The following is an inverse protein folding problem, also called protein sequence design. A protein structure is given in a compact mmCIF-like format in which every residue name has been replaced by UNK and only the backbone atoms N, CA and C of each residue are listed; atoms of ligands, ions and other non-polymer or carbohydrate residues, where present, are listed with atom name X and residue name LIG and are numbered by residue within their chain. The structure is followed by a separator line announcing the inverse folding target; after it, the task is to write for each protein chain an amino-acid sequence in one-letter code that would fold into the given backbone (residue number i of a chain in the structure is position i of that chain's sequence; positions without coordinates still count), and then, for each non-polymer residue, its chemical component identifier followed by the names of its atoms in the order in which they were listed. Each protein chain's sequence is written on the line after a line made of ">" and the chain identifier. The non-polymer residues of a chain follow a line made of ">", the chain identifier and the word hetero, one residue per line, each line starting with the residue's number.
data_IF_238227885253
#
_entry.id   IF_238227885253
#
_cell.length_a   1.000
_cell.length_b   1.000
_cell.length_c   1.000
_cell.angle_alpha   90.00
_cell.angle_beta   90.00
_cell.angle_gamma   90.00
#
_symmetry.space_group_name_H-M   'P 1'
#
loop_
_entity.id
_entity.type
_entity.pdbx_description
1 polymer ?
#
# COMPACT_ATOMS: atom_id res chain seq x y z
N UNK A 1 14.69 -37.14 11.13
CA UNK A 1 14.41 -36.91 12.35
C UNK A 1 13.66 -35.41 12.22
N UNK A 2 12.68 -35.08 12.57
CA UNK A 2 11.54 -34.19 12.88
C UNK A 2 12.32 -33.23 13.54
N UNK A 3 11.67 -31.69 13.43
CA UNK A 3 12.16 -30.29 13.74
C UNK A 3 11.88 -30.52 15.31
N UNK A 4 10.32 -31.30 15.84
CA UNK A 4 10.40 -31.40 17.33
C UNK A 4 11.48 -32.79 17.74
N UNK A 5 12.03 -33.32 17.49
CA UNK A 5 12.86 -34.30 18.02
C UNK A 5 14.33 -33.75 18.38
N UNK A 6 14.57 -33.36 17.36
CA UNK A 6 15.56 -32.04 17.12
C UNK A 6 16.31 -30.98 18.34
N UNK A 7 15.12 -29.97 18.50
CA UNK A 7 14.78 -28.84 19.38
C UNK A 7 14.69 -29.94 20.62
N UNK A 8 14.08 -31.16 20.55
CA UNK A 8 14.08 -31.58 22.24
C UNK A 8 15.52 -32.29 22.39
N UNK A 9 16.02 -32.71 21.89
CA UNK A 9 17.62 -33.21 21.55
C UNK A 9 18.04 -32.21 22.33
N UNK A 10 18.37 -31.02 21.52
CA UNK A 10 19.21 -29.73 21.47
C UNK A 10 18.54 -29.57 23.62
N UNK A 11 17.67 -29.16 23.50
CA UNK A 11 17.40 -28.94 24.94
C UNK A 11 17.74 -30.23 26.11
N UNK A 12 17.72 -31.16 25.83
CA UNK A 12 18.41 -32.24 26.58
C UNK A 12 19.91 -31.90 26.81
N UNK A 13 20.66 -31.48 25.84
CA UNK A 13 22.24 -31.26 25.39
C UNK A 13 22.61 -30.32 26.34
N UNK A 14 21.77 -29.12 26.04
CA UNK A 14 22.10 -27.90 26.91
C UNK A 14 22.19 -27.93 28.34
N UNK A 15 20.81 -28.41 28.61
CA UNK A 15 20.16 -28.78 29.97
C UNK A 15 20.17 -27.19 30.46
N UNK A 16 20.21 -26.07 29.96
CA UNK A 16 19.49 -24.95 30.81
C UNK A 16 19.04 -24.15 29.25
N UNK A 17 17.90 -22.74 29.79
CA UNK A 17 17.11 -22.31 28.83
C UNK A 17 17.84 -21.45 27.73
N UNK A 18 17.43 -21.90 26.74
CA UNK A 18 17.86 -21.51 25.35
C UNK A 18 16.86 -20.53 24.74
N UNK A 19 17.01 -19.89 23.60
CA UNK A 19 16.65 -18.99 22.83
C UNK A 19 16.63 -19.80 21.81
N UNK A 20 15.12 -19.43 20.95
CA UNK A 20 14.83 -19.58 19.26
C UNK A 20 16.36 -19.70 18.67
N UNK A 21 17.17 -18.73 18.79
CA UNK A 21 18.14 -18.50 17.99
C UNK A 21 19.16 -19.23 18.09
N UNK A 22 19.41 -19.42 19.58
CA UNK A 22 20.54 -20.48 19.55
C UNK A 22 20.73 -21.67 19.65
N UNK A 23 18.81 -21.69 19.63
CA UNK A 23 18.83 -23.50 18.84
C UNK A 23 18.41 -23.32 17.16
N UNK A 24 18.56 -21.98 16.34
CA UNK A 24 18.89 -22.28 15.19
C UNK A 24 20.16 -22.10 14.65
N UNK A 25 20.97 -21.27 15.49
CA UNK A 25 22.83 -21.44 15.21
C UNK A 25 23.52 -22.55 15.56
N UNK A 26 23.16 -23.14 16.27
CA UNK A 26 23.71 -24.77 16.64
C UNK A 26 23.56 -25.54 15.73
N UNK A 27 22.31 -25.32 15.09
CA UNK A 27 21.65 -26.39 13.86
C UNK A 27 22.01 -25.74 12.58
N UNK A 28 21.82 -24.73 12.37
CA UNK A 28 22.31 -24.17 10.65
C UNK A 28 22.98 -23.21 10.82
N UNK A 29 24.63 -23.39 11.27
CA UNK A 29 25.78 -22.62 11.17
C UNK A 29 26.04 -22.23 9.89
N UNK A 30 25.98 -21.16 10.04
CA UNK A 30 26.32 -20.25 8.45
C UNK A 30 25.32 -20.91 7.37
N UNK A 31 23.79 -20.84 7.39
CA UNK A 31 23.04 -21.23 6.74
C UNK A 31 21.83 -20.67 6.62
N UNK A 32 20.67 -20.71 5.94
CA UNK A 32 19.63 -19.68 5.80
C UNK A 32 18.89 -21.15 6.91
N UNK A 33 18.40 -20.30 8.28
CA UNK A 33 17.38 -20.45 9.14
C UNK A 33 16.00 -20.99 8.92
N UNK A 34 15.68 -22.37 8.78
CA UNK A 34 14.22 -22.23 9.15
C UNK A 34 13.37 -21.29 10.37
N UNK A 35 11.86 -20.99 9.67
CA UNK A 35 11.06 -20.85 10.54
C UNK A 35 10.74 -22.37 11.62
N UNK A 36 11.10 -22.14 13.18
CA UNK A 36 10.76 -23.07 14.28
C UNK A 36 10.02 -22.73 15.38
N UNK A 37 9.41 -21.85 15.16
CA UNK A 37 8.38 -20.93 16.46
C UNK A 37 7.12 -21.86 16.49
N UNK A 38 6.63 -22.28 15.02
CA UNK A 38 5.55 -22.98 15.09
C UNK A 38 5.93 -23.99 15.79
N UNK A 39 6.83 -25.02 15.95
CA UNK A 39 7.25 -26.07 16.42
C UNK A 39 7.39 -25.92 17.77
N UNK A 40 8.25 -25.13 17.89
CA UNK A 40 8.24 -24.75 19.80
C UNK A 40 6.75 -24.50 20.07
N UNK A 41 5.78 -24.02 19.67
CA UNK A 41 4.85 -23.60 20.19
C UNK A 41 3.65 -24.89 20.64
N UNK A 42 4.13 -26.00 19.22
CA UNK A 42 3.03 -27.39 19.21
C UNK A 42 3.54 -27.90 20.61
N UNK A 43 5.19 -27.82 20.73
CA UNK A 43 5.90 -28.76 22.30
C UNK A 43 5.79 -28.25 23.30
N UNK A 44 5.31 -27.04 23.37
CA UNK A 44 4.78 -26.28 24.60
C UNK A 44 3.48 -26.53 24.65
N UNK A 45 2.28 -26.48 23.96
CA UNK A 45 1.40 -26.80 24.09
C UNK A 45 0.90 -28.53 24.65
N UNK A 46 1.68 -29.23 23.78
CA UNK A 46 2.42 -30.45 24.53
C UNK A 46 2.71 -30.83 25.60
N UNK A 47 3.10 -29.82 26.58
CA UNK A 47 3.89 -29.73 27.39
C UNK A 47 5.05 -30.42 27.99
N UNK A 48 5.69 -30.12 26.76
CA UNK A 48 7.09 -30.92 26.42
C UNK A 48 7.90 -29.88 26.54
N UNK A 49 7.77 -28.30 26.44
CA UNK A 49 8.55 -27.68 26.88
C UNK A 49 8.09 -26.71 27.65
N UNK A 50 8.67 -25.71 28.55
CA UNK A 50 8.40 -25.08 29.26
C UNK A 50 8.76 -23.42 28.95
N UNK A 51 8.19 -22.56 28.26
CA UNK A 51 8.42 -21.21 28.11
C UNK A 51 8.50 -19.85 29.09
N UNK A 52 9.64 -19.41 28.54
CA UNK A 52 9.66 -18.31 30.22
C UNK A 52 9.57 -17.12 28.89
N UNK A 53 8.38 -16.02 29.00
CA UNK A 53 8.25 -14.62 28.14
C UNK A 53 8.67 -14.14 28.96
N UNK A 54 8.83 -14.11 30.43
CA UNK A 54 9.25 -12.31 31.15
C UNK A 54 10.64 -12.09 31.04
N UNK A 55 11.45 -12.95 29.97
CA UNK A 55 12.70 -12.76 29.60
C UNK A 55 13.02 -12.35 27.58
N UNK A 56 13.60 -11.16 27.48
CA UNK A 56 13.35 -11.14 25.92
C UNK A 56 15.05 -10.95 25.28
N UNK A 57 15.20 -12.00 24.56
CA UNK A 57 14.11 -12.98 23.64
C UNK A 57 13.82 -14.18 24.61
N UNK A 58 12.40 -14.76 24.44
CA UNK A 58 11.86 -15.60 24.98
C UNK A 58 13.08 -16.87 25.24
N UNK A 59 12.81 -17.37 26.42
CA UNK A 59 13.36 -19.09 26.22
C UNK A 59 12.71 -19.67 26.71
N UNK A 60 13.27 -20.81 25.96
CA UNK A 60 12.41 -22.49 26.30
C UNK A 60 13.34 -23.38 26.99
N UNK A 61 12.86 -24.27 27.68
CA UNK A 61 13.70 -26.03 28.47
C UNK A 61 12.94 -26.77 28.73
N UNK A 62 13.04 -27.79 28.87
CA UNK A 62 12.69 -28.87 29.11
C UNK A 62 12.22 -28.69 30.96
N UNK A 63 10.49 -29.94 31.15
CA UNK A 63 10.13 -29.27 32.50
C UNK A 63 11.12 -30.29 33.14
N UNK A 64 11.37 -29.79 34.58
CA UNK A 64 11.64 -30.40 35.98
C UNK A 64 10.68 -31.45 36.35
N UNK A 65 11.64 -32.36 36.86
CA UNK A 65 10.65 -33.73 37.48
C UNK A 65 9.67 -33.27 38.59
N UNK A 66 8.65 -33.32 38.84
CA UNK A 66 7.27 -33.24 39.48
C UNK A 66 6.79 -31.56 39.27
N UNK A 67 7.27 -31.12 38.23
CA UNK A 67 7.84 -29.34 37.96
C UNK A 67 5.85 -29.52 37.72
N UNK A 68 4.58 -28.57 38.15
CA UNK A 68 3.63 -27.87 38.02
C UNK A 68 3.29 -26.85 36.41
N UNK A 69 3.84 -27.53 35.59
CA UNK A 69 3.91 -27.43 34.10
C UNK A 69 2.34 -25.99 33.87
N UNK A 70 2.78 -24.96 33.57
CA UNK A 70 1.02 -23.62 34.19
C UNK A 70 0.78 -24.34 32.80
N UNK A 71 -1.06 -23.56 32.84
CA UNK A 71 -1.44 -24.32 31.32
C UNK A 71 -0.68 -23.23 30.21
N UNK A 72 -0.54 -23.89 28.99
CA UNK A 72 -0.44 -23.07 28.08
C UNK A 72 -0.86 -22.11 27.25
N UNK A 73 -0.60 -20.90 27.33
CA UNK A 73 -1.30 -20.05 26.39
C UNK A 73 -1.42 -20.50 24.93
N UNK A 74 -2.92 -20.54 25.02
CA UNK A 74 -3.27 -20.84 23.25
C UNK A 74 -2.98 -20.50 22.58
N UNK A 75 -1.32 -20.45 21.96
CA UNK A 75 -0.96 -19.42 20.81
C UNK A 75 -1.29 -19.98 19.15
N UNK A 76 -2.45 -21.48 19.11
CA UNK A 76 -2.27 -21.84 18.18
C UNK A 76 -3.68 -20.45 17.12
N UNK A 77 -3.55 -20.79 15.95
CA UNK A 77 -4.23 -20.25 14.78
C UNK A 77 -5.67 -20.73 14.96
N UNK A 78 -5.96 -21.90 15.30
CA UNK A 78 -7.03 -22.76 15.01
C UNK A 78 -8.37 -22.62 15.36
N UNK A 79 -8.60 -21.87 16.81
CA UNK A 79 -9.91 -21.25 17.10
C UNK A 79 -10.51 -19.92 17.36
N UNK A 80 -10.15 -19.40 15.83
CA UNK A 80 -10.89 -18.49 15.88
C UNK A 80 -12.18 -18.91 15.24
N UNK A 81 -13.07 -19.06 16.25
CA UNK A 81 -14.69 -18.98 15.84
C UNK A 81 -14.70 -17.89 15.08
N UNK A 82 -15.05 -17.34 14.07
CA UNK A 82 -15.56 -16.39 13.42
C UNK A 82 -16.25 -15.43 14.28
N UNK A 83 -15.66 -14.16 14.51
CA UNK A 83 -16.55 -13.40 15.24
C UNK A 83 -16.83 -12.50 14.40
N UNK A 84 -18.03 -12.35 14.27
CA UNK A 84 -19.37 -10.92 13.92
C UNK A 84 -18.39 -9.90 14.92
N UNK A 85 -17.28 -9.58 14.28
CA UNK A 85 -16.71 -8.45 14.56
C UNK A 85 -16.85 -7.10 14.71
N UNK A 86 -17.48 -6.71 15.66
CA UNK A 86 -17.87 -5.69 16.02
C UNK A 86 -16.20 -5.39 16.80
N UNK A 87 -15.93 -4.05 16.20
CA UNK A 87 -14.47 -4.06 16.79
C UNK A 87 -14.83 -2.63 18.03
N UNK A 88 -14.19 -2.78 19.23
CA UNK A 88 -14.23 -2.50 20.10
C UNK A 88 -12.74 -2.24 20.42
N UNK A 89 -12.18 -1.24 20.68
CA UNK A 89 -10.77 -0.78 21.48
C UNK A 89 -9.25 -1.82 21.06
N UNK A 90 -8.74 -0.94 20.51
CA UNK A 90 -8.41 0.66 21.17
C UNK A 90 -7.67 1.12 19.56
N UNK A 91 -8.43 2.09 18.98
CA UNK A 91 -8.03 2.83 17.75
C UNK A 91 -6.88 3.57 18.30
N UNK A 92 -5.82 3.08 17.39
CA UNK A 92 -4.43 3.22 17.28
C UNK A 92 -4.77 4.89 16.58
N UNK A 93 -4.56 6.03 16.86
CA UNK A 93 -5.01 7.25 16.78
C UNK A 93 -4.56 7.68 14.69
N UNK A 94 -5.52 7.55 14.56
CA UNK A 94 -5.02 7.68 12.68
C UNK A 94 -5.66 9.12 12.59
N UNK A 95 -5.06 9.61 11.45
CA UNK A 95 -5.16 11.56 11.22
C UNK A 95 -6.30 11.54 10.93
N UNK A 96 -7.17 12.35 11.59
CA UNK A 96 -8.53 13.27 10.91
C UNK A 96 -8.25 14.05 10.35
N UNK A 97 -8.95 14.29 9.35
CA UNK A 97 -9.29 15.61 8.50
C UNK A 97 -10.46 16.24 8.59
N UNK A 98 -11.38 17.67 7.67
CA UNK A 98 -12.07 17.64 8.04
C UNK A 98 -12.70 18.43 6.50
N UNK A 99 -13.55 18.48 5.90
CA UNK A 99 -13.98 19.05 4.44
C UNK A 99 -13.38 20.81 4.45
N UNK A 100 -13.40 21.96 5.44
CA UNK A 100 -12.42 22.68 5.61
C UNK A 100 -11.50 22.56 5.75
N UNK A 101 -10.36 21.79 6.00
CA UNK A 101 -9.01 21.63 5.38
C UNK A 101 -8.55 21.24 3.96
N UNK A 102 -9.37 20.29 3.45
CA UNK A 102 -9.46 19.67 2.43
C UNK A 102 -9.76 21.47 1.60
N UNK A 103 -10.44 22.09 1.79
CA UNK A 103 -10.81 23.29 0.86
C UNK A 103 -10.00 24.45 1.18
N UNK A 104 -9.58 24.56 2.65
CA UNK A 104 -8.20 25.49 2.82
C UNK A 104 -6.79 24.98 1.95
N UNK A 105 -7.07 23.69 1.92
CA UNK A 105 -5.76 23.06 1.20
C UNK A 105 -6.12 23.47 -0.37
N UNK A 106 -7.00 23.47 -1.03
CA UNK A 106 -7.14 23.14 -2.17
C UNK A 106 -6.81 24.87 -2.80
N UNK A 107 -7.48 25.92 -2.04
CA UNK A 107 -6.96 26.95 -2.08
C UNK A 107 -5.85 27.88 -2.04
N UNK A 108 -5.09 27.31 -1.25
CA UNK A 108 -3.40 27.28 -1.22
C UNK A 108 -2.55 26.84 -2.01
N UNK A 109 -3.41 25.44 -2.63
CA UNK A 109 -2.76 25.07 -3.72
C UNK A 109 -3.21 25.51 -5.24
N UNK A 110 -4.26 26.38 -5.01
CA UNK A 110 -4.67 27.01 -6.36
C UNK A 110 -3.48 28.67 -6.24
N UNK A 111 -3.14 29.38 -5.11
CA UNK A 111 -2.53 30.64 -5.01
C UNK A 111 -1.18 29.88 -5.00
N UNK A 112 -0.32 28.97 -5.07
CA UNK A 112 0.79 28.71 -4.74
C UNK A 112 1.49 29.09 -6.31
N UNK A 113 2.26 29.80 -6.56
CA UNK A 113 2.75 30.44 -7.60
C UNK A 113 3.84 29.13 -8.71
N UNK A 114 3.82 28.11 -7.58
CA UNK A 114 4.48 27.12 -8.99
C UNK A 114 3.26 26.02 -9.14
N UNK A 115 2.50 25.46 -8.24
CA UNK A 115 1.64 24.31 -8.71
C UNK A 115 0.41 24.77 -8.94
N UNK A 116 -0.24 26.39 -8.46
CA UNK A 116 -1.48 26.71 -9.42
C UNK A 116 -1.01 27.02 -10.74
N UNK A 117 0.40 27.90 -10.55
CA UNK A 117 0.32 28.12 -12.16
C UNK A 117 0.11 26.67 -13.32
N UNK A 118 1.64 25.70 -13.00
CA UNK A 118 1.56 24.53 -13.69
C UNK A 118 0.32 23.95 -13.82
N UNK A 119 -0.79 23.80 -12.78
CA UNK A 119 -1.97 23.05 -12.96
C UNK A 119 -2.66 24.62 -13.68
N UNK A 120 -2.95 25.51 -13.49
CA UNK A 120 -3.13 26.65 -14.96
C UNK A 120 -2.72 26.37 -16.43
N UNK A 121 -1.87 25.87 -16.75
CA UNK A 121 -0.97 25.57 -17.60
C UNK A 121 -1.59 23.73 -18.22
N UNK A 122 -1.30 23.00 -17.44
CA UNK A 122 -1.88 21.88 -17.27
C UNK A 122 -3.54 21.86 -18.19
N UNK A 123 -4.53 22.61 -17.16
CA UNK A 123 -6.05 23.21 -17.29
C UNK A 123 -5.93 23.59 -18.90
N UNK A 124 -5.12 24.62 -19.29
CA UNK A 124 -5.07 25.46 -20.41
C UNK A 124 -5.06 24.24 -21.71
N UNK A 125 -3.95 23.88 -21.90
CA UNK A 125 -3.40 22.58 -22.53
C UNK A 125 -4.55 21.66 -23.07
N UNK A 126 -4.92 21.31 -21.92
CA UNK A 126 -5.66 20.00 -22.23
C UNK A 126 -7.00 20.62 -22.57
N UNK A 127 -7.60 21.66 -22.13
CA UNK A 127 -9.07 22.22 -22.75
C UNK A 127 -8.92 22.89 -24.18
N UNK A 128 -7.33 23.04 -24.36
CA UNK A 128 -7.33 23.40 -25.80
C UNK A 128 -7.17 22.07 -27.22
N UNK A 129 -6.49 21.40 -26.41
CA UNK A 129 -6.61 19.78 -27.29
C UNK A 129 -6.91 19.06 -26.53
N UNK A 130 -8.55 19.36 -26.30
CA UNK A 130 -9.09 17.90 -25.58
C UNK A 130 -9.07 16.34 -26.00
N UNK A 131 -8.73 15.82 -26.95
CA UNK A 131 -8.96 14.76 -27.88
C UNK A 131 -7.76 14.16 -27.66
N UNK A 132 -7.49 12.73 -27.81
CA UNK A 132 -6.31 11.65 -27.60
C UNK A 132 -6.09 11.08 -29.12
N UNK A 133 -6.38 12.13 -30.39
CA UNK A 133 -6.52 11.33 -31.81
C UNK A 133 -5.09 11.98 -32.45
N UNK A 134 -4.20 12.54 -32.33
CA UNK A 134 -3.06 13.50 -33.12
C UNK A 134 -2.32 12.70 -32.43
N UNK A 135 -0.86 12.27 -32.90
CA UNK A 135 -0.15 11.71 -32.04
C UNK A 135 0.64 12.78 -31.70
N UNK A 136 1.11 13.85 -32.57
CA UNK A 136 1.97 15.39 -31.68
C UNK A 136 1.51 15.46 -30.39
N UNK A 137 0.25 16.01 -30.48
CA UNK A 137 -1.06 16.49 -29.34
C UNK A 137 -0.23 15.37 -28.29
N UNK A 138 -0.75 14.35 -28.82
CA UNK A 138 -0.62 12.66 -27.52
C UNK A 138 1.20 13.51 -26.62
N UNK A 139 2.24 13.34 -27.72
CA UNK A 139 3.22 13.69 -27.54
C UNK A 139 3.40 14.66 -26.54
N UNK A 140 3.34 16.03 -26.73
CA UNK A 140 3.04 17.16 -25.77
C UNK A 140 2.09 16.94 -24.91
N UNK A 141 1.23 16.11 -24.77
CA UNK A 141 0.51 16.19 -23.20
C UNK A 141 1.38 15.16 -22.56
N UNK A 142 1.92 14.15 -23.15
CA UNK A 142 3.22 13.29 -22.07
C UNK A 142 4.09 14.01 -21.90
N UNK A 143 4.59 14.87 -22.44
CA UNK A 143 5.71 15.85 -22.10
C UNK A 143 5.31 16.50 -20.90
N UNK A 144 4.42 17.54 -21.33
CA UNK A 144 3.60 17.87 -20.56
C UNK A 144 3.25 17.84 -19.25
N UNK A 145 2.80 16.25 -18.98
CA UNK A 145 2.31 15.76 -17.31
C UNK A 145 3.61 15.37 -16.76
N UNK A 146 4.97 14.65 -18.02
CA UNK A 146 5.93 13.97 -16.68
C UNK A 146 7.08 15.03 -16.75
N UNK A 147 6.59 16.58 -17.47
CA UNK A 147 7.31 17.33 -16.70
C UNK A 147 7.15 18.01 -15.35
N UNK A 148 5.89 18.26 -15.82
CA UNK A 148 5.31 19.09 -14.27
C UNK A 148 4.65 18.11 -12.91
N UNK A 149 5.01 16.69 -13.41
CA UNK A 149 4.65 16.11 -11.95
C UNK A 149 5.71 14.81 -12.16
N UNK A 150 6.72 15.49 -13.08
CA UNK A 150 8.54 14.67 -12.27
C UNK A 150 8.46 13.01 -12.45
N UNK A 151 7.45 12.62 -13.32
CA UNK A 151 7.49 11.27 -13.24
C UNK A 151 8.98 10.54 -14.13
N UNK A 152 9.47 10.86 -14.38
CA UNK A 152 10.76 10.58 -14.92
C UNK A 152 10.91 9.84 -16.20
N UNK A 153 10.03 9.66 -17.12
CA UNK A 153 9.82 9.00 -18.11
C UNK A 153 10.75 8.47 -19.18
N UNK A 154 11.17 10.05 -19.13
CA UNK A 154 12.94 10.44 -19.89
C UNK A 154 14.01 9.64 -19.45
N UNK A 155 13.92 9.22 -17.97
CA UNK A 155 15.03 8.52 -17.65
C UNK A 155 14.93 7.02 -17.54
N UNK A 156 13.87 6.74 -18.79
CA UNK A 156 13.45 5.09 -19.07
C UNK A 156 12.88 5.05 -20.67
N UNK A 157 13.56 5.99 -21.25
CA UNK A 157 13.36 6.07 -22.80
C UNK A 157 14.20 4.79 -23.54
N UNK A 158 14.91 4.47 -22.81
CA UNK A 158 15.50 3.31 -23.47
C UNK A 158 14.97 1.58 -23.74
N UNK A 159 13.42 1.73 -22.45
CA UNK A 159 12.78 0.82 -22.14
C UNK A 159 11.36 1.17 -22.37
N UNK A 160 11.05 2.49 -22.99
CA UNK A 160 9.79 3.14 -23.29
C UNK A 160 10.18 3.86 -24.09
N UNK A 161 9.58 3.41 -25.36
CA UNK A 161 9.34 4.08 -26.91
C UNK A 161 8.21 4.96 -26.54
N UNK A 162 8.43 6.22 -26.90
CA UNK A 162 7.40 7.40 -26.53
C UNK A 162 5.81 6.57 -27.96
N UNK A 163 6.30 6.43 -29.32
CA UNK A 163 5.23 5.97 -30.18
C UNK A 163 4.72 5.10 -29.51
N UNK A 164 5.33 4.05 -28.37
CA UNK A 164 4.44 2.90 -28.00
C UNK A 164 3.37 3.44 -27.04
N UNK A 165 4.02 4.67 -26.44
CA UNK A 165 2.72 5.56 -25.11
C UNK A 165 1.88 6.18 -25.73
N UNK A 166 2.14 6.26 -27.19
CA UNK A 166 1.14 7.71 -28.20
C UNK A 166 0.03 6.46 -28.61
N UNK A 167 0.86 5.24 -29.00
CA UNK A 167 0.02 3.99 -30.12
C UNK A 167 -1.23 3.41 -28.94
N UNK A 168 -0.68 3.16 -27.23
CA UNK A 168 -1.89 2.60 -26.12
C UNK A 168 -2.84 3.44 -26.04
N UNK A 169 -2.65 5.17 -26.09
CA UNK A 169 -3.52 5.85 -25.68
C UNK A 169 -4.65 5.89 -26.97
N UNK A 170 -3.93 5.71 -27.80
CA UNK A 170 -4.45 5.83 -29.45
C UNK A 170 -5.94 4.84 -29.11
N UNK A 171 -5.07 3.76 -29.56
CA UNK A 171 -6.14 2.73 -29.76
C UNK A 171 -6.90 1.71 -28.63
N UNK A 172 -7.16 2.43 -26.97
CA UNK A 172 -8.28 2.25 -26.21
C UNK A 172 -9.15 2.90 -25.85
N UNK A 173 -9.39 3.87 -26.73
CA UNK A 173 -10.59 4.36 -26.68
C UNK A 173 -10.44 5.55 -25.69
N UNK A 174 -9.34 6.43 -25.44
CA UNK A 174 -9.05 6.88 -24.17
C UNK A 174 -9.94 7.84 -23.84
N UNK A 175 -10.20 9.12 -24.80
CA UNK A 175 -11.18 9.63 -23.84
C UNK A 175 -12.94 9.58 -23.83
N UNK A 176 -13.41 8.57 -24.74
CA UNK A 176 -14.49 8.23 -24.42
C UNK A 176 -14.56 7.16 -22.70
N UNK A 177 -13.64 6.25 -22.78
CA UNK A 177 -13.72 5.95 -20.96
C UNK A 177 -12.65 6.37 -20.13
N UNK A 178 -12.31 7.45 -20.10
CA UNK A 178 -11.90 8.84 -19.00
C UNK A 178 -13.30 9.74 -19.19
N UNK A 179 -13.61 9.95 -20.17
CA UNK A 179 -15.28 10.78 -19.51
C UNK A 179 -15.95 10.22 -18.77
N UNK A 180 -16.16 8.64 -19.17
CA UNK A 180 -17.13 7.68 -18.64
C UNK A 180 -16.78 7.70 -16.73
N UNK A 181 -15.45 8.13 -16.61
CA UNK A 181 -15.00 7.76 -15.14
C UNK A 181 -14.51 6.00 -14.72
N UNK A 182 -13.79 5.56 -16.56
CA UNK A 182 -13.59 3.93 -16.31
C UNK A 182 -11.92 3.69 -15.36
N UNK A 183 -12.05 3.58 -14.61
CA UNK A 183 -10.73 3.45 -13.77
C UNK A 183 -10.12 2.35 -13.87
N UNK A 184 -10.67 1.36 -14.64
CA UNK A 184 -9.58 0.16 -14.95
C UNK A 184 -8.26 0.56 -15.82
N UNK A 185 -8.96 1.44 -16.82
CA UNK A 185 -8.36 1.95 -17.65
C UNK A 185 -6.48 2.09 -17.77
N UNK A 186 -6.50 3.01 -15.89
CA UNK A 186 -5.03 3.45 -15.72
C UNK A 186 -4.12 1.48 -15.78
N UNK A 187 -4.79 0.54 -14.53
CA UNK A 187 -3.99 -0.53 -14.44
C UNK A 187 -3.80 -1.41 -16.49
N UNK A 188 -4.64 -0.81 -16.96
CA UNK A 188 -3.90 -1.65 -17.71
C UNK A 188 -3.01 -0.94 -18.79
N UNK A 189 -3.24 0.65 -18.83
CA UNK A 189 -2.23 1.15 -19.80
C UNK A 189 -1.07 1.11 -19.50
N UNK A 190 -1.16 0.76 -17.84
CA UNK A 190 0.42 0.97 -17.07
C UNK A 190 0.96 -0.15 -17.15
N UNK A 191 0.39 -1.45 -17.88
CA UNK A 191 1.07 -2.95 -17.82
C UNK A 191 2.35 -2.48 -18.99
N UNK A 192 3.54 -2.20 -18.59
CA UNK A 192 4.75 -1.92 -19.88
C UNK A 192 5.84 -2.54 -19.23
N UNK A 193 7.12 -2.38 -19.98
CA UNK A 193 8.44 -3.25 -19.69
C UNK A 193 8.76 -2.48 -18.15
N UNK A 194 8.41 -1.31 -17.98
CA UNK A 194 8.26 -0.96 -16.77
C UNK A 194 6.62 -0.43 -16.10
N UNK A 195 6.72 -0.31 -14.84
CA UNK A 195 5.19 -0.07 -14.23
C UNK A 195 4.97 1.65 -14.77
N UNK A 196 4.33 2.08 -15.46
CA UNK A 196 3.57 2.85 -15.55
C UNK A 196 1.97 3.52 -14.78
N UNK A 197 2.54 3.04 -13.57
CA UNK A 197 1.31 3.24 -12.87
C UNK A 197 0.95 5.00 -12.14
N UNK A 198 1.76 5.34 -11.79
CA UNK A 198 2.44 6.46 -11.29
C UNK A 198 1.80 7.70 -12.65
N UNK A 199 2.80 7.40 -14.00
CA UNK A 199 2.19 8.44 -15.17
C UNK A 199 0.52 8.06 -15.07
N UNK A 200 -0.14 7.13 -15.76
CA UNK A 200 -1.30 6.89 -16.35
C UNK A 200 -2.43 7.44 -15.36
N UNK A 201 -2.25 7.17 -13.73
CA UNK A 201 -2.91 7.86 -12.74
C UNK A 201 -2.95 9.68 -12.84
N UNK A 202 -2.11 9.98 -13.27
CA UNK A 202 -2.26 11.18 -13.84
C UNK A 202 -2.58 11.88 -15.11
N UNK A 203 -2.03 11.11 -15.47
CA UNK A 203 -2.48 11.36 -17.45
C UNK A 203 -4.47 11.35 -17.42
N UNK A 204 -4.67 10.18 -16.57
CA UNK A 204 -6.38 9.59 -16.45
C UNK A 204 -6.81 11.06 -15.67
N UNK A 205 -6.31 11.10 -14.37
CA UNK A 205 -6.74 12.61 -13.33
C UNK A 205 -6.68 13.85 -14.36
N UNK A 206 -5.88 14.42 -14.93
CA UNK A 206 -5.89 15.64 -15.38
C UNK A 206 -7.22 16.24 -16.37
N UNK A 207 -7.13 14.56 -17.43
CA UNK A 207 -8.25 14.67 -18.75
C UNK A 207 -9.74 14.68 -18.17
N UNK A 208 -9.82 13.89 -16.95
CA UNK A 208 -10.88 13.59 -16.23
C UNK A 208 -11.85 14.92 -15.53
N UNK A 209 -10.83 15.44 -14.76
CA UNK A 209 -10.78 16.97 -14.01
C UNK A 209 -11.16 17.93 -15.12
N UNK A 210 -10.12 18.11 -15.68
CA UNK A 210 -9.85 19.18 -16.23
C UNK A 210 -11.08 19.69 -17.66
N UNK A 211 -11.01 18.34 -18.25
CA UNK A 211 -11.53 18.39 -19.69
C UNK A 211 -13.16 17.90 -19.35
N UNK A 212 -13.23 16.91 -18.88
CA UNK A 212 -14.86 16.16 -18.66
C UNK A 212 -14.93 16.45 -17.34
N UNK A 213 -14.82 17.27 -16.40
CA UNK A 213 -15.32 18.00 -15.25
C UNK A 213 -15.50 16.91 -14.08
N UNK A 214 -15.22 15.66 -14.43
CA UNK A 214 -15.17 14.78 -13.34
C UNK A 214 -14.57 14.48 -12.41
N UNK A 215 -14.37 13.47 -11.22
CA UNK A 215 -13.40 13.53 -10.46
C UNK A 215 -13.01 11.94 -9.60
N UNK A 216 -12.94 11.04 -10.92
CA UNK A 216 -12.97 9.11 -10.33
C UNK A 216 -11.76 9.12 -10.15
N UNK A 217 -10.61 9.70 -10.49
CA UNK A 217 -9.32 9.24 -10.30
C UNK A 217 -9.05 9.97 -9.17
N UNK A 218 -7.82 9.45 -8.75
CA UNK A 218 -6.57 10.14 -7.60
C UNK A 218 -4.95 9.70 -8.19
N UNK A 219 -4.62 10.60 -8.15
CA UNK A 219 -3.14 10.41 -8.56
C UNK A 219 -2.14 9.17 -7.22
N UNK A 220 -1.63 8.39 -7.75
CA UNK A 220 -0.32 7.48 -7.66
C UNK A 220 0.81 8.19 -7.89
N UNK A 221 1.65 8.48 -6.76
CA UNK A 221 3.03 8.30 -6.78
C UNK A 221 3.93 8.21 -5.30
N UNK A 222 5.12 8.64 -5.17
CA UNK A 222 5.57 8.28 -3.85
C UNK A 222 5.33 9.14 -2.86
N UNK A 223 4.65 10.02 -2.89
CA UNK A 223 4.35 11.11 -2.13
C UNK A 223 2.65 10.54 -1.04
N UNK A 224 1.81 10.23 -2.14
CA UNK A 224 0.73 9.35 -1.79
C UNK A 224 0.72 7.88 -1.47
N UNK A 225 2.11 7.08 -1.84
CA UNK A 225 2.03 6.04 -1.54
C UNK A 225 2.50 5.87 0.26
N UNK A 226 3.67 6.74 0.45
CA UNK A 226 4.36 7.14 1.61
C UNK A 226 3.27 7.57 3.00
N UNK A 227 2.45 8.42 2.53
CA UNK A 227 1.25 9.46 3.53
C UNK A 227 -0.06 8.76 3.57
N UNK A 228 -0.73 8.48 2.70
CA UNK A 228 -1.72 8.49 2.63
C UNK A 228 -2.50 7.09 3.14
N UNK A 229 -1.40 6.05 3.93
CA UNK A 229 -1.52 5.34 5.09
C UNK A 229 -1.42 5.62 6.42
N UNK A 230 -1.39 7.05 6.38
CA UNK A 230 -1.40 7.72 8.08
C UNK A 230 -3.06 7.95 8.59
N UNK A 231 -3.85 8.17 7.54
CA UNK A 231 -5.11 7.95 7.86
C UNK A 231 -6.06 6.79 8.14
N UNK A 232 -5.60 5.70 8.49
CA UNK A 232 -5.78 4.17 8.51
C UNK A 232 -5.36 3.60 9.74
N UNK A 233 -5.85 2.90 10.48
CA UNK A 233 -5.54 1.68 11.66
C UNK A 233 -4.84 0.59 10.86
N UNK A 234 -6.02 0.46 10.22
CA UNK A 234 -6.16 -0.65 9.18
C UNK A 234 -6.45 -0.73 7.79
N UNK A 235 -6.50 -1.67 7.19
CA UNK A 235 -7.33 -1.82 5.77
C UNK A 235 -7.46 -3.40 5.36
N UNK A 236 -8.36 -3.69 4.74
CA UNK A 236 -8.47 -5.19 4.06
C UNK A 236 -8.27 -4.81 2.57
N UNK A 237 -7.69 -5.84 2.31
CA UNK A 237 -7.55 -5.96 1.03
C UNK A 237 -7.24 -7.37 0.15
N UNK A 238 -7.96 -7.82 -0.66
CA UNK A 238 -8.29 -8.97 -0.77
C UNK A 238 -8.10 -10.24 0.19
N UNK A 239 -9.13 -9.92 1.11
CA UNK A 239 -9.32 -11.20 2.21
C UNK A 239 -8.25 -10.93 3.33
N UNK A 240 -7.01 -9.98 2.92
CA UNK A 240 -6.06 -9.99 3.96
C UNK A 240 -5.93 -8.32 5.13
N UNK A 241 -6.14 -8.63 6.18
CA UNK A 241 -5.95 -7.39 6.94
C UNK A 241 -4.23 -6.87 6.97
N UNK A 242 -4.09 -5.76 6.59
CA UNK A 242 -2.96 -4.77 6.48
C UNK A 242 -3.49 -3.84 7.98
N UNK A 243 -2.75 -4.12 8.63
CA UNK A 243 -1.82 -2.98 10.04
C UNK A 243 -1.57 -1.82 9.61
N UNK A 244 -1.67 -0.43 10.14
CA UNK A 244 -1.26 0.88 9.77
C UNK A 244 0.20 0.71 9.36
N UNK A 245 1.27 0.32 10.38
CA UNK A 245 2.83 0.10 9.67
C UNK A 245 2.84 -0.27 8.28
N UNK A 246 1.79 -1.71 7.52
CA UNK A 246 2.04 -2.59 6.26
C UNK A 246 1.07 -1.60 5.18
N UNK A 247 0.46 -0.44 5.75
CA UNK A 247 -0.06 -0.01 4.57
C UNK A 247 0.37 0.66 3.46
N UNK A 248 1.31 1.15 3.74
CA UNK A 248 2.26 1.29 2.86
C UNK A 248 2.82 -0.09 1.36
N UNK A 249 3.25 -0.91 2.36
CA UNK A 249 3.95 -2.60 1.38
C UNK A 249 1.98 -3.10 0.70
N UNK A 250 0.82 -2.63 1.28
CA UNK A 250 -0.53 -3.36 0.80
C UNK A 250 -0.42 -2.36 -0.70
N UNK A 251 -0.51 -0.88 -0.41
CA UNK A 251 -0.62 0.04 -1.79
C UNK A 251 0.69 -0.32 -2.58
N UNK A 252 1.90 -1.03 -2.30
CA UNK A 252 2.70 -1.28 -3.10
C UNK A 252 2.48 -2.55 -4.12
N UNK A 253 1.68 -3.58 -3.57
CA UNK A 253 1.35 -4.55 -3.94
C UNK A 253 0.02 -4.16 -4.96
N UNK A 254 -0.62 -3.16 -4.54
CA UNK A 254 -1.44 -2.40 -5.82
C UNK A 254 -1.26 -1.88 -6.95
N UNK A 255 0.22 -1.33 -6.51
CA UNK A 255 0.76 -1.15 -8.18
C UNK A 255 1.70 -1.89 -8.38
N UNK A 256 1.83 -2.84 -8.13
CA UNK A 256 2.76 -3.90 -8.52
C UNK A 256 1.85 -4.96 -9.59
N UNK A 257 0.53 -5.24 -8.95
CA UNK A 257 -0.48 -6.16 -9.50
C UNK A 257 -1.36 -4.70 -10.68
N UNK A 258 -1.10 -3.65 -10.64
CA UNK A 258 -1.84 -2.65 -11.91
C UNK A 258 -3.70 -2.37 -10.85
N UNK A 259 -3.36 -3.00 -10.06
CA UNK A 259 -5.05 -2.64 -9.18
C UNK A 259 -5.28 -1.32 -8.67
N UNK A 260 -5.45 -0.46 -9.73
CA UNK A 260 -6.23 0.84 -9.68
C UNK A 260 -7.05 1.51 -8.49
N UNK A 261 -8.51 0.24 -9.24
CA UNK A 261 -9.96 -0.04 -8.48
C UNK A 261 -9.57 -0.66 -7.07
N UNK A 262 -8.32 -1.31 -6.48
CA UNK A 262 -7.87 -1.34 -5.20
C UNK A 262 -7.39 -0.10 -4.58
N UNK A 263 -6.88 0.51 -5.33
CA UNK A 263 -6.36 1.81 -4.39
C UNK A 263 -6.92 3.05 -4.32
N UNK A 264 -7.81 3.31 -5.42
CA UNK A 264 -9.52 3.99 -5.30
C UNK A 264 -9.98 3.61 -4.01
N UNK A 265 -10.63 2.41 -4.35
CA UNK A 265 -11.19 1.99 -3.08
C UNK A 265 -10.82 2.40 -1.35
N UNK A 266 -9.18 2.35 -1.38
CA UNK A 266 -8.45 2.73 -0.07
C UNK A 266 -8.71 3.96 0.01
N UNK A 267 -8.37 5.08 -1.17
CA UNK A 267 -9.12 6.49 -0.48
C UNK A 267 -10.42 6.59 -0.49
N UNK A 268 -10.78 6.05 -0.99
CA UNK A 268 -12.33 6.05 -0.51
C UNK A 268 -12.41 5.75 0.52
N UNK A 269 -12.03 4.78 1.38
CA UNK A 269 -12.72 4.42 2.37
C UNK A 269 -11.79 5.49 3.59
N UNK A 270 -10.80 6.13 3.30
CA UNK A 270 -10.25 7.42 4.20
C UNK A 270 -11.22 8.70 4.28
N UNK A 271 -11.53 8.92 2.82
CA UNK A 271 -12.43 9.68 2.43
C UNK A 271 -13.91 9.37 3.68
N UNK A 272 -15.15 8.48 3.63
CA UNK A 272 -15.73 7.73 4.16
C UNK A 272 -15.77 7.81 5.43
N UNK A 273 -14.55 7.05 6.31
CA UNK A 273 -14.10 7.89 7.56
C UNK A 273 -14.38 8.65 8.05
N UNK A 274 -13.70 9.79 7.22
CA UNK A 274 -14.00 11.27 8.03
C UNK A 274 -15.15 12.13 6.95
N UNK A 275 -15.87 11.03 7.00
CA UNK A 275 -17.61 11.69 6.61
C UNK A 275 -17.47 13.12 5.32
N UNK A 276 -16.29 12.66 4.15
CA UNK A 276 -16.04 13.82 3.24
C UNK A 276 -16.95 13.18 1.98
N UNK A 277 -18.16 13.95 2.10
CA UNK A 277 -18.68 13.32 0.48
C UNK A 277 -19.21 14.56 -0.79
N UNK A 278 -18.28 15.44 -0.41
CA UNK A 278 -18.28 16.80 -1.22
C UNK A 278 -17.52 16.73 -2.82
N UNK A 279 -18.22 17.49 -3.76
CA UNK A 279 -18.12 17.36 -4.78
C UNK A 279 -16.47 17.44 -5.21
N UNK A 280 -15.54 17.05 -5.61
CA UNK A 280 -14.29 16.94 -5.95
C UNK A 280 -13.41 16.79 -5.07
N UNK A 281 -13.83 15.63 -4.23
CA UNK A 281 -13.41 15.12 -3.34
C UNK A 281 -11.90 14.44 -3.16
N UNK A 282 -12.18 13.62 -4.33
CA UNK A 282 -10.67 13.19 -4.62
C UNK A 282 -9.42 14.05 -5.35
N UNK A 283 -9.74 14.65 -5.97
CA UNK A 283 -8.79 16.31 -6.27
C UNK A 283 -8.51 16.85 -4.97
N UNK A 284 -9.42 17.36 -4.21
CA UNK A 284 -8.94 18.13 -3.39
C UNK A 284 -7.80 17.33 -2.18
N UNK A 285 -8.18 16.11 -1.95
CA UNK A 285 -7.31 14.92 -0.86
C UNK A 285 -6.06 14.74 -1.80
N UNK A 286 -5.94 14.20 -2.75
CA UNK A 286 -4.72 14.69 -3.61
C UNK A 286 -3.73 15.90 -3.13
N UNK A 287 -4.63 17.20 -2.90
CA UNK A 287 -4.34 18.14 -3.03
C UNK A 287 -3.64 18.27 -1.50
N UNK A 288 -4.82 18.06 -0.72
CA UNK A 288 -4.02 17.54 0.92
C UNK A 288 -3.48 16.92 0.91
N UNK A 289 -2.95 15.78 1.09
CA UNK A 289 -2.00 14.78 1.04
C UNK A 289 -0.36 15.39 0.44
N UNK A 290 -0.80 15.77 -0.51
CA UNK A 290 0.80 16.09 -1.52
C UNK A 290 1.23 17.20 -0.69
N UNK A 291 0.27 18.45 -0.69
CA UNK A 291 0.71 20.06 -0.23
C UNK A 291 1.04 20.10 0.71
N UNK A 292 0.88 19.09 1.82
CA UNK A 292 1.30 18.56 3.21
C UNK A 292 2.63 17.86 3.73
N UNK A 293 2.86 17.42 2.29
CA UNK A 293 4.23 16.53 2.18
C UNK A 293 5.28 16.37 1.49
N UNK A 294 5.22 17.48 0.71
CA UNK A 294 5.93 17.72 -0.28
C UNK A 294 7.36 18.54 -0.24
#
# INVERSE_FOLDING_TARGET
>A
MSNAETIMQYCRMVNMPVTAKQILDARFPGKPQPYINSTINDLVQNKKLVRNDEVRPYTVRLPMDGEVIPEPQDYSRINRSVPTKTWGGIEVPFIRFTEEELDETARRVNRDPRYGEQGAIINSCLNKFPQNVDSDIIAMKIALIDMTNSTNLNKHLSKIYLTRLIEKIKSCNFDERVAKGDVSLVGELAKNEINLFSFFSKYCLYHNYYVYRNDDYVIFDGVMQNHVGQFLSHYEYKGKIYKASQIKNCIEKMRQNYDYEGYLALIDSILERNNIHSKGRHRKFDWFVWYNNR
#
